data_IF_732540368580
#
_entry.id   IF_732540368580
#
_cell.length_a   1.000
_cell.length_b   1.000
_cell.length_c   1.000
_cell.angle_alpha   90.00
_cell.angle_beta   90.00
_cell.angle_gamma   90.00
#
_symmetry.space_group_name_H-M   'P 1'
#
loop_
_entity.id
_entity.type
_entity.pdbx_description
1 polymer ?
#
# COMPACT_ATOMS: atom_id res chain seq x y z
N UNK A 1 -8.01 20.11 11.80
CA UNK A 1 -9.13 19.92 10.79
C UNK A 1 -9.44 18.28 10.17
N UNK A 2 -10.85 17.78 10.97
CA UNK A 2 -10.80 16.25 10.45
C UNK A 2 -10.90 15.89 9.10
N UNK A 3 -11.72 16.78 8.43
CA UNK A 3 -12.08 16.52 7.25
C UNK A 3 -10.18 16.22 6.18
N UNK A 4 -8.98 16.78 7.19
CA UNK A 4 -7.71 16.76 6.12
C UNK A 4 -6.72 15.05 6.62
N UNK A 5 -7.63 14.70 7.84
CA UNK A 5 -7.29 13.23 7.95
C UNK A 5 -7.31 12.30 6.60
N UNK A 6 -9.13 12.37 6.45
CA UNK A 6 -9.39 11.41 5.24
C UNK A 6 -8.41 11.67 3.96
N UNK A 7 -8.18 12.73 3.90
CA UNK A 7 -7.37 12.68 2.40
C UNK A 7 -5.89 12.60 2.58
N UNK A 8 -5.39 12.66 3.59
CA UNK A 8 -3.72 11.99 4.35
C UNK A 8 -4.20 10.56 3.77
N UNK A 9 -5.28 9.94 4.10
CA UNK A 9 -5.26 8.16 4.26
C UNK A 9 -5.40 8.08 2.87
N UNK A 10 -6.44 8.84 1.87
CA UNK A 10 -6.64 8.45 0.82
C UNK A 10 -5.50 8.68 -0.39
N UNK A 11 -4.86 10.15 0.38
CA UNK A 11 -3.21 9.79 -0.70
C UNK A 11 -2.63 8.85 -0.20
N UNK A 12 -2.29 8.29 0.91
CA UNK A 12 -0.99 7.00 1.66
C UNK A 12 -1.67 5.86 0.66
N UNK A 13 -3.13 5.52 0.77
CA UNK A 13 -3.64 4.44 -0.13
C UNK A 13 -3.58 4.18 -1.41
N UNK A 14 -3.55 5.69 -2.14
CA UNK A 14 -3.10 5.89 -3.85
C UNK A 14 -2.07 5.62 -3.87
N UNK A 15 -0.51 6.44 -3.24
CA UNK A 15 0.65 5.98 -2.81
C UNK A 15 0.85 4.31 -3.26
N UNK A 16 0.28 3.95 -2.11
CA UNK A 16 0.12 2.82 -1.92
C UNK A 16 -0.05 1.49 -2.98
N UNK A 17 -1.54 2.07 -3.79
CA UNK A 17 -1.09 1.13 -5.24
C UNK A 17 -0.26 1.75 -6.10
N UNK A 18 0.31 2.47 -5.95
CA UNK A 18 1.19 3.13 -6.98
C UNK A 18 2.18 2.23 -6.76
N UNK A 19 2.53 1.77 -5.83
CA UNK A 19 3.98 1.56 -5.07
C UNK A 19 3.74 -0.09 -6.13
N UNK A 20 3.10 -0.92 -5.31
CA UNK A 20 2.70 -2.18 -5.98
C UNK A 20 2.59 -2.24 -7.57
N UNK A 21 1.95 -1.50 -8.48
CA UNK A 21 1.57 -1.79 -9.43
C UNK A 21 2.68 -0.96 -10.54
N UNK A 22 3.85 0.28 -10.06
CA UNK A 22 4.08 0.62 -10.97
C UNK A 22 5.45 -0.52 -11.45
N UNK A 23 5.91 -0.96 -10.38
CA UNK A 23 6.98 -2.22 -10.41
C UNK A 23 6.68 -3.24 -11.79
N UNK A 24 5.58 -3.32 -12.21
CA UNK A 24 5.16 -4.23 -13.01
C UNK A 24 5.25 -3.88 -14.40
N UNK A 25 4.91 -2.47 -15.00
CA UNK A 25 5.64 -1.59 -16.02
C UNK A 25 7.22 -1.65 -16.16
N UNK A 26 8.35 -2.39 -15.14
CA UNK A 26 9.59 -2.04 -15.30
C UNK A 26 10.19 -3.28 -15.20
N UNK A 27 9.54 -4.28 -14.85
CA UNK A 27 10.07 -5.65 -14.77
C UNK A 27 9.29 -6.49 -16.09
N UNK A 28 10.50 -6.83 -16.82
CA UNK A 28 10.02 -7.28 -18.19
C UNK A 28 9.71 -8.83 -18.17
N UNK A 29 10.54 -9.56 -16.61
CA UNK A 29 10.24 -11.37 -16.66
C UNK A 29 8.73 -10.97 -15.71
N UNK A 30 8.38 -10.38 -14.95
CA UNK A 30 7.28 -10.51 -14.48
C UNK A 30 5.67 -11.21 -14.82
N UNK A 31 5.84 -12.14 -14.06
CA UNK A 31 4.22 -13.27 -14.68
C UNK A 31 3.04 -12.47 -14.74
N UNK A 32 2.21 -12.07 -15.44
CA UNK A 32 0.85 -11.36 -15.97
C UNK A 32 -0.12 -12.54 -14.82
N UNK A 33 -1.27 -11.85 -14.14
CA UNK A 33 -1.50 -12.76 -13.92
C UNK A 33 -2.92 -11.94 -13.95
N UNK A 34 -4.06 -13.13 -14.37
CA UNK A 34 -5.52 -12.43 -14.49
C UNK A 34 -6.61 -12.33 -13.10
N UNK A 35 -7.39 -11.40 -13.34
CA UNK A 35 -8.36 -10.85 -12.70
C UNK A 35 -9.44 -10.79 -12.71
N UNK A 36 -10.40 -10.89 -12.40
CA UNK A 36 -11.87 -10.04 -13.08
C UNK A 36 -12.31 -8.53 -13.33
N UNK A 37 -11.02 -7.67 -12.68
CA UNK A 37 -11.82 -6.34 -12.52
C UNK A 37 -10.38 -5.97 -12.53
N UNK A 38 -9.15 -6.39 -11.78
CA UNK A 38 -7.98 -5.39 -11.78
C UNK A 38 -6.92 -6.44 -12.14
N UNK A 39 -6.52 -6.47 -13.17
CA UNK A 39 -5.20 -7.73 -13.40
C UNK A 39 -4.03 -6.94 -12.94
N UNK A 40 -3.86 -5.63 -13.57
CA UNK A 40 -2.53 -5.25 -12.84
C UNK A 40 -2.06 -5.32 -11.58
N UNK A 41 -3.57 -4.96 -10.62
CA UNK A 41 -2.81 -4.65 -8.77
C UNK A 41 -2.49 -5.99 -8.90
N UNK A 42 -3.17 -7.62 -9.20
CA UNK A 42 -3.59 -8.81 -9.01
C UNK A 42 -1.57 -8.83 -9.46
N UNK A 43 -1.12 -8.33 -10.44
CA UNK A 43 0.34 -8.93 -10.78
C UNK A 43 0.94 -7.92 -10.19
N UNK A 44 0.98 -7.30 -9.62
CA UNK A 44 1.86 -6.53 -8.74
C UNK A 44 1.47 -6.98 -7.19
N UNK A 45 0.82 -7.44 -6.78
CA UNK A 45 0.82 -8.34 -5.54
C UNK A 45 1.42 -9.35 -5.81
N UNK A 46 0.80 -10.41 -6.59
CA UNK A 46 1.37 -11.86 -6.46
C UNK A 46 3.01 -11.61 -6.64
N UNK A 47 3.55 -10.87 -8.15
CA UNK A 47 5.17 -10.52 -8.21
C UNK A 47 5.85 -9.57 -7.05
N UNK A 48 5.39 -9.12 -5.94
CA UNK A 48 5.71 -8.18 -5.32
C UNK A 48 7.64 -8.47 -5.27
N UNK A 49 8.39 -7.23 -5.23
CA UNK A 49 9.70 -6.98 -5.34
C UNK A 49 10.25 -5.88 -3.99
N UNK A 50 11.21 -6.15 -4.28
CA UNK A 50 12.05 -5.46 -3.42
C UNK A 50 11.92 -3.74 -3.89
N UNK A 51 11.48 -3.35 -5.25
CA UNK A 51 11.47 -2.44 -6.12
C UNK A 51 9.92 -1.57 -5.08
N UNK A 52 8.82 -2.84 -4.90
CA UNK A 52 7.40 -1.94 -4.04
C UNK A 52 7.91 -1.87 -3.12
N UNK A 53 8.56 -2.45 -2.38
CA UNK A 53 8.82 -2.40 -1.04
C UNK A 53 9.70 -1.09 -0.76
N UNK A 54 10.44 -0.64 -1.42
CA UNK A 54 11.41 0.29 -1.60
C UNK A 54 10.18 1.83 -1.81
N UNK A 55 9.53 1.42 -2.56
CA UNK A 55 8.59 2.43 -2.66
C UNK A 55 7.34 2.41 -1.61
N UNK A 56 6.89 1.68 -1.28
CA UNK A 56 5.67 1.55 -0.48
C UNK A 56 6.59 2.65 0.65
N UNK A 57 7.83 2.12 1.55
CA UNK A 57 9.10 2.54 2.31
C UNK A 57 9.00 4.42 2.13
N UNK A 58 9.52 4.60 0.69
CA UNK A 58 8.96 6.66 0.60
C UNK A 58 7.62 6.54 0.69
N UNK A 59 6.73 6.09 0.11
CA UNK A 59 5.20 6.66 0.23
C UNK A 59 5.13 6.92 1.85
N UNK A 60 5.06 5.81 2.67
CA UNK A 60 5.39 5.79 4.51
C UNK A 60 5.95 7.36 4.53
N UNK A 61 6.72 7.83 4.38
CA UNK A 61 7.81 8.15 4.58
C UNK A 61 7.20 9.93 4.24
N UNK A 62 6.87 9.79 3.12
CA UNK A 62 6.93 10.99 2.60
C UNK A 62 5.34 11.81 2.72
N UNK A 63 4.18 10.70 2.89
CA UNK A 63 2.92 11.04 3.92
C UNK A 63 3.58 11.74 5.15
N UNK A 64 4.22 10.90 5.77
CA UNK A 64 4.18 10.91 7.27
C UNK A 64 4.72 12.44 7.35
N UNK A 65 6.16 12.66 6.47
CA UNK A 65 6.36 13.91 6.62
C UNK A 65 5.11 15.59 6.45
N UNK A 66 4.40 14.93 5.84
CA UNK A 66 3.27 16.22 5.55
C UNK A 66 2.44 16.23 6.52
N UNK A 67 2.45 14.99 7.59
CA UNK A 67 1.46 15.04 8.27
C UNK A 67 1.63 14.69 9.84
N UNK A 68 1.32 15.06 10.55
CA UNK A 68 1.16 14.69 12.47
C UNK A 68 0.13 13.30 12.26
N UNK A 69 -0.50 12.63 11.69
CA UNK A 69 -1.30 11.50 11.88
C UNK A 69 0.04 10.44 12.64
N UNK A 70 -0.60 9.48 13.13
CA UNK A 70 -0.03 8.26 13.87
C UNK A 70 0.80 7.44 12.42
N UNK A 71 1.69 7.39 12.82
CA UNK A 71 2.73 6.89 11.62
C UNK A 71 1.94 4.98 11.42
N UNK A 72 1.90 4.05 11.89
CA UNK A 72 1.28 3.29 12.00
C UNK A 72 0.00 3.03 11.19
N UNK A 73 -0.63 3.78 11.86
CA UNK A 73 -2.11 4.19 10.55
C UNK A 73 -1.81 4.67 9.28
N UNK A 74 -0.75 5.44 9.17
CA UNK A 74 -0.56 5.72 7.87
C UNK A 74 0.15 4.88 7.02
N UNK A 75 1.38 3.55 7.67
CA UNK A 75 1.67 2.48 7.24
C UNK A 75 0.16 1.60 6.48
N UNK A 76 -0.53 1.34 7.46
CA UNK A 76 -1.64 0.54 7.20
C UNK A 76 -2.44 1.29 5.72
N UNK A 77 -3.05 2.73 6.28
CA UNK A 77 -3.46 3.24 4.83
C UNK A 77 -3.33 2.96 3.60
N UNK A 78 -1.48 2.70 3.30
CA UNK A 78 -1.02 2.53 1.76
C UNK A 78 -1.57 1.30 1.97
N UNK A 79 -1.90 0.39 2.12
CA UNK A 79 -2.65 -1.39 1.63
C UNK A 79 -3.75 -1.61 2.10
N UNK A 80 -4.63 -0.04 2.48
CA UNK A 80 -5.74 -0.23 2.85
C UNK A 80 -6.70 -0.50 1.35
N UNK A 81 -6.78 0.02 0.13
CA UNK A 81 -7.49 -0.06 -1.01
C UNK A 81 -7.38 -1.68 -1.31
N UNK A 82 -6.52 -2.68 -1.14
CA UNK A 82 -6.21 -3.89 -1.76
C UNK A 82 -7.29 -5.06 -1.01
N UNK A 83 -7.58 -4.88 0.19
CA UNK A 83 -9.18 -5.57 0.81
C UNK A 83 -10.26 -4.90 0.15
N UNK A 84 -10.61 -4.11 -0.19
CA UNK A 84 -11.64 -3.67 -0.91
C UNK A 84 -11.78 -3.90 -2.50
N UNK A 85 -10.69 -3.84 -3.09
CA UNK A 85 -10.65 -4.18 -4.12
C UNK A 85 -11.09 -5.39 -4.54
N UNK A 86 -10.56 -6.60 -3.57
CA UNK A 86 -10.38 -7.84 -3.41
C UNK A 86 -12.04 -7.88 -3.33
N UNK A 87 -12.70 -7.40 -2.23
CA UNK A 87 -13.96 -7.61 -2.32
C UNK A 87 -15.19 -7.11 -3.12
N UNK A 88 -14.86 -6.28 -3.93
CA UNK A 88 -15.24 -5.66 -4.73
C UNK A 88 -14.73 -6.71 -6.50
N UNK A 89 -13.94 -7.25 -6.42
CA UNK A 89 -14.09 -8.42 -7.24
C UNK A 89 -14.81 -10.06 -6.97
N UNK A 90 -14.75 -10.53 -5.37
CA UNK A 90 -15.34 -11.02 -4.95
C UNK A 90 -16.91 -10.99 -5.15
N UNK A 91 -17.21 -10.19 -5.44
CA UNK A 91 -18.72 -9.58 -5.38
C UNK A 91 -19.22 -10.12 -7.25
N UNK A 92 -18.34 -9.87 -7.76
CA UNK A 92 -18.04 -9.92 -9.37
C UNK A 92 -17.66 -11.30 -10.05
N UNK A 93 -17.20 -12.35 -8.85
CA UNK A 93 -16.62 -13.26 -9.48
C UNK A 93 -16.48 -14.32 -7.96
N UNK A 94 -17.66 -14.89 -7.38
CA UNK A 94 -16.92 -15.24 -6.20
C UNK A 94 -16.19 -16.63 -5.64
N UNK A 95 -15.36 -16.91 -6.97
CA UNK A 95 -14.43 -17.78 -7.19
C UNK A 95 -12.98 -17.32 -6.98
N UNK A 96 -12.93 -16.20 -7.32
CA UNK A 96 -11.88 -15.52 -7.43
C UNK A 96 -11.02 -15.52 -6.57
N UNK A 97 -11.10 -15.47 -5.16
CA UNK A 97 -10.59 -15.07 -3.79
C UNK A 97 -11.20 -15.65 -2.96
N UNK A 98 -10.75 -16.86 -3.26
CA UNK A 98 -10.43 -18.43 -2.37
C UNK A 98 -9.89 -18.18 -0.76
N UNK A 99 -9.17 -17.59 -0.93
CA UNK A 99 -8.16 -17.82 0.27
C UNK A 99 -7.94 -15.98 1.28
N UNK A 100 -9.73 -15.34 0.78
CA UNK A 100 -9.46 -14.11 1.11
C UNK A 100 -9.06 -14.02 2.70
N UNK A 101 -9.35 -14.85 3.63
CA UNK A 101 -8.49 -14.71 5.39
C UNK A 101 -7.16 -14.26 4.92
N UNK A 102 -5.88 -15.36 4.47
CA UNK A 102 -4.53 -15.36 3.83
C UNK A 102 -4.43 -13.84 3.26
N UNK A 103 -5.44 -13.75 2.17
CA UNK A 103 -4.66 -12.26 1.32
C UNK A 103 -4.88 -11.30 2.51
N UNK A 104 -5.94 -11.29 3.14
CA UNK A 104 -6.24 -10.21 4.23
C UNK A 104 -4.78 -9.68 5.44
N UNK A 105 -3.77 -11.29 5.23
CA UNK A 105 -2.68 -11.37 6.42
C UNK A 105 -1.77 -10.58 5.52
N UNK A 106 -1.65 -11.25 4.34
CA UNK A 106 -0.93 -10.83 3.52
C UNK A 106 -0.60 -8.96 2.94
N UNK A 107 -1.72 -8.69 3.00
CA UNK A 107 -2.17 -6.68 2.94
C UNK A 107 -1.23 -6.59 3.86
N UNK A 108 -1.40 -6.97 5.06
CA UNK A 108 -0.62 -6.52 6.67
C UNK A 108 0.67 -6.56 6.72
N UNK A 109 0.76 -7.69 6.31
CA UNK A 109 2.37 -8.06 5.95
C UNK A 109 3.02 -6.73 4.79
N UNK A 110 2.18 -6.74 3.82
CA UNK A 110 3.16 -5.73 3.31
C UNK A 110 2.76 -4.35 3.17
N UNK A 111 2.04 -4.21 4.52
CA UNK A 111 1.95 -2.36 4.69
C UNK A 111 3.44 -2.38 5.91
N UNK A 112 4.02 -3.61 6.31
CA UNK A 112 4.95 -3.29 7.08
C UNK A 112 5.91 -2.16 6.35
N UNK A 113 7.01 -1.92 5.46
CA UNK A 113 7.02 -1.20 4.76
C UNK A 113 6.79 0.06 4.95
N UNK A 114 5.36 0.79 4.70
CA UNK A 114 5.30 1.72 5.02
C UNK A 114 5.12 2.02 6.10
N UNK A 115 4.98 1.64 7.02
CA UNK A 115 5.09 1.64 8.59
C UNK A 115 6.67 2.06 8.81
N UNK A 116 7.38 1.28 8.65
CA UNK A 116 8.82 1.82 8.73
C UNK A 116 9.14 3.05 8.43
N UNK A 117 8.88 3.07 7.18
CA UNK A 117 8.86 4.33 6.14
C UNK A 117 8.78 5.71 7.25
N UNK A 118 7.09 5.77 7.54
CA UNK A 118 6.53 6.41 8.64
C UNK A 118 7.54 6.70 9.87
N UNK A 119 7.98 5.83 10.47
CA UNK A 119 8.68 5.96 11.78
C UNK A 119 10.13 6.34 11.28
N UNK A 120 10.45 6.14 10.47
CA UNK A 120 11.94 7.02 9.58
C UNK A 120 11.98 7.98 9.69
N UNK A 121 10.39 8.69 8.66
CA UNK A 121 10.05 9.92 8.71
C UNK A 121 10.08 10.96 9.97
N UNK A 122 9.41 9.83 11.47
CA UNK A 122 9.01 10.80 12.43
C UNK A 122 10.77 10.70 13.07
N UNK A 123 11.43 9.98 13.24
CA UNK A 123 12.88 10.05 13.73
C UNK A 123 13.78 11.16 12.99
N UNK A 124 13.32 11.37 11.59
CA UNK A 124 14.33 12.49 10.71
C UNK A 124 13.52 13.76 11.04
N UNK A 125 12.07 13.80 11.33
CA UNK A 125 11.84 14.70 11.80
C UNK A 125 12.30 15.63 13.10
N UNK A 126 12.53 14.37 14.09
CA UNK A 126 12.98 14.45 15.55
C UNK A 126 14.40 15.07 15.39
N UNK A 127 15.51 14.70 14.73
CA UNK A 127 16.66 15.43 14.59
C UNK A 127 16.60 16.16 13.53
N UNK A 128 15.81 16.90 12.69
CA UNK A 128 15.87 18.19 12.28
C UNK A 128 15.12 18.96 12.93
N UNK A 129 14.54 18.49 14.37
CA UNK A 129 14.25 19.54 15.37
C UNK A 129 12.66 20.67 14.80
N UNK A 130 11.89 19.70 14.20
CA UNK A 130 10.84 19.83 13.58
C UNK A 130 9.68 19.44 14.24
N UNK A 131 9.55 18.42 15.27
CA UNK A 131 8.30 18.34 16.08
C UNK A 131 8.07 18.98 17.25
#
# INVERSE_FOLDING_TARGET
MKTNNFWIYLLASILGVISIVLPTFFLPDLKQYDSPLFPLIRTGIEGISIWSFILLLLSGFGVKLLSKLSGWKIGLATMALFPILAIFELIFDSTSHSMLPFEFIGYALYAVPGIIGTYLALGTNKILGRL
#
